data_IF_981027325718
#
_entry.id   IF_981027325718
#
_cell.length_a   1.000
_cell.length_b   1.000
_cell.length_c   1.000
_cell.angle_alpha   90.00
_cell.angle_beta   90.00
_cell.angle_gamma   90.00
#
_symmetry.space_group_name_H-M   'P 1'
#
loop_
_entity.id
_entity.type
_entity.pdbx_description
1 polymer ?
#
# COMPACT_ATOMS: atom_id res chain seq x y z
N UNK A 1 -24.22 22.28 44.21
CA UNK A 1 -24.07 20.86 43.85
C UNK A 1 -22.39 20.68 43.49
N UNK A 2 -21.45 20.19 44.42
CA UNK A 2 -20.11 20.18 45.10
C UNK A 2 -18.65 19.77 43.91
N UNK A 3 -18.06 20.39 44.05
CA UNK A 3 -16.54 20.39 43.17
C UNK A 3 -15.79 19.08 43.98
N UNK A 4 -16.46 17.95 44.41
CA UNK A 4 -16.26 16.51 44.56
C UNK A 4 -15.60 15.70 44.04
N UNK A 5 -16.66 15.35 42.67
CA UNK A 5 -16.79 14.37 42.03
C UNK A 5 -14.86 14.74 40.46
N UNK A 6 -14.54 15.77 40.45
CA UNK A 6 -14.13 16.03 39.31
C UNK A 6 -12.46 15.65 39.82
N UNK A 7 -12.13 15.00 40.81
CA UNK A 7 -10.87 14.51 41.57
C UNK A 7 -10.41 13.19 41.15
N UNK A 8 -11.59 12.12 41.36
CA UNK A 8 -11.30 10.74 41.08
C UNK A 8 -11.31 10.50 39.85
N UNK A 9 -11.44 10.66 38.53
CA UNK A 9 -11.55 10.11 37.25
C UNK A 9 -9.41 9.95 36.68
N UNK A 10 -8.93 10.98 37.59
CA UNK A 10 -8.08 11.95 37.46
C UNK A 10 -6.47 10.56 37.65
N UNK A 11 -6.66 9.88 39.02
CA UNK A 11 -5.51 9.30 39.24
C UNK A 11 -5.98 7.84 39.02
N UNK A 12 -6.89 6.98 38.13
CA UNK A 12 -6.54 6.16 37.77
C UNK A 12 -5.68 6.02 36.42
N UNK A 13 -5.58 6.48 35.46
CA UNK A 13 -5.08 7.07 33.87
C UNK A 13 -3.15 6.69 34.20
N UNK A 14 -2.70 7.42 35.24
CA UNK A 14 -1.58 6.97 36.14
C UNK A 14 -1.01 5.96 35.88
N UNK A 15 -1.90 5.14 37.18
CA UNK A 15 -1.21 3.98 37.50
C UNK A 15 -1.15 2.98 36.24
N UNK A 16 -1.82 2.91 35.75
CA UNK A 16 -1.60 1.88 34.07
C UNK A 16 -0.38 1.99 32.98
N UNK A 17 -0.29 3.33 32.89
CA UNK A 17 0.67 3.74 32.00
C UNK A 17 2.31 3.30 32.14
N UNK A 18 2.67 3.25 33.80
CA UNK A 18 3.71 3.05 34.30
C UNK A 18 4.03 1.30 33.97
N UNK A 19 3.18 0.92 34.53
CA UNK A 19 3.81 -0.88 34.78
C UNK A 19 3.85 -1.27 33.13
N UNK A 20 3.09 -0.62 31.72
CA UNK A 20 3.45 -1.31 30.45
C UNK A 20 4.95 -0.73 30.26
N UNK A 21 5.44 0.25 30.57
CA UNK A 21 6.92 0.86 30.03
C UNK A 21 7.98 0.00 31.05
N UNK A 22 7.78 -0.58 31.67
CA UNK A 22 8.87 -1.51 32.70
C UNK A 22 9.04 -3.11 31.77
N UNK A 23 7.66 -3.45 31.72
CA UNK A 23 7.64 -4.89 31.11
C UNK A 23 8.50 -4.80 29.23
N UNK A 24 8.30 -3.94 28.99
CA UNK A 24 9.36 -3.38 27.40
C UNK A 24 10.60 -3.36 27.75
N UNK A 25 10.83 -2.65 29.22
CA UNK A 25 12.01 -2.23 28.92
C UNK A 25 13.14 -3.76 29.53
N UNK A 26 12.08 -4.53 30.17
CA UNK A 26 12.83 -5.83 30.45
C UNK A 26 13.22 -6.89 29.80
N UNK A 27 11.94 -6.56 28.63
CA UNK A 27 12.06 -7.73 27.60
C UNK A 27 13.35 -7.21 26.47
N UNK A 28 14.20 -5.86 26.55
CA UNK A 28 14.99 -5.27 25.64
C UNK A 28 16.62 -5.45 26.13
N UNK A 29 16.53 -6.21 27.49
CA UNK A 29 17.75 -6.38 28.05
C UNK A 29 18.56 -7.77 28.31
N UNK A 30 17.79 -8.75 27.22
CA UNK A 30 18.35 -10.14 27.58
C UNK A 30 19.53 -9.90 26.09
N UNK A 31 19.58 -9.20 25.20
CA UNK A 31 20.75 -9.26 23.89
C UNK A 31 21.82 -7.93 24.54
N UNK A 32 22.09 -7.82 25.32
CA UNK A 32 23.46 -7.22 25.36
C UNK A 32 24.12 -7.38 26.55
N UNK A 33 25.12 -8.16 26.89
CA UNK A 33 26.55 -8.46 27.28
C UNK A 33 27.07 -9.50 28.41
N UNK A 34 27.32 -10.19 27.97
CA UNK A 34 28.24 -11.08 28.97
C UNK A 34 29.79 -11.23 28.37
N UNK A 35 31.08 -10.37 28.55
CA UNK A 35 32.21 -10.32 28.41
C UNK A 35 33.02 -11.37 28.40
N UNK A 36 33.85 -11.42 27.28
CA UNK A 36 35.61 -11.40 27.32
C UNK A 36 35.91 -12.40 28.30
N UNK A 37 36.80 -13.21 28.30
CA UNK A 37 38.59 -13.94 28.32
C UNK A 37 38.67 -14.60 27.54
N UNK A 38 40.20 -14.05 27.18
CA UNK A 38 41.47 -14.71 26.42
C UNK A 38 41.99 -16.14 26.58
N UNK A 39 42.59 -16.69 25.92
CA UNK A 39 43.31 -16.83 25.03
C UNK A 39 43.86 -18.47 24.72
N UNK A 40 44.88 -18.42 23.37
CA UNK A 40 45.84 -19.89 23.23
C UNK A 40 45.33 -21.22 23.04
N UNK A 41 45.33 -21.48 21.57
CA UNK A 41 45.80 -22.66 20.44
C UNK A 41 45.52 -23.85 21.04
N UNK A 42 44.80 -25.09 20.43
CA UNK A 42 45.57 -25.47 19.33
C UNK A 42 44.32 -26.70 18.87
N UNK A 43 45.04 -26.77 17.42
CA UNK A 43 44.91 -28.21 16.38
C UNK A 43 43.20 -28.27 15.80
N UNK A 44 42.88 -29.18 14.53
CA UNK A 44 42.30 -28.52 13.37
C UNK A 44 41.30 -29.79 13.12
N UNK A 45 39.92 -29.00 12.52
CA UNK A 45 39.03 -29.56 11.46
C UNK A 45 38.06 -30.58 12.50
N UNK A 46 36.57 -30.91 11.55
CA UNK A 46 36.19 -30.62 10.71
C UNK A 46 35.24 -29.60 10.53
N UNK A 47 35.31 -28.78 9.02
CA UNK A 47 34.33 -27.82 8.51
C UNK A 47 32.74 -28.30 8.64
N UNK A 48 31.61 -28.16 9.41
CA UNK A 48 30.03 -28.35 9.63
C UNK A 48 29.81 -27.47 7.39
N UNK A 49 28.60 -28.55 7.55
CA UNK A 49 28.65 -27.78 6.31
C UNK A 49 27.40 -26.48 6.01
N UNK A 50 27.72 -25.74 5.73
CA UNK A 50 26.65 -24.82 5.73
C UNK A 50 25.49 -24.84 4.91
N UNK A 51 24.59 -23.92 5.83
CA UNK A 51 22.91 -24.66 5.57
C UNK A 51 22.99 -23.74 3.93
N UNK A 52 22.57 -24.31 3.16
CA UNK A 52 22.34 -24.11 1.77
C UNK A 52 21.41 -22.92 1.78
N UNK A 53 21.18 -21.72 2.25
CA UNK A 53 19.80 -20.86 2.19
C UNK A 53 19.77 -21.02 0.51
N UNK A 54 18.71 -21.75 0.26
CA UNK A 54 17.96 -21.60 -1.30
C UNK A 54 17.61 -20.18 -1.37
N UNK A 55 17.88 -19.65 -2.93
CA UNK A 55 17.67 -18.54 -3.09
C UNK A 55 15.95 -18.46 -3.18
N UNK A 56 15.30 -17.50 -2.29
CA UNK A 56 14.23 -17.12 -1.80
C UNK A 56 13.46 -16.84 -3.44
N UNK A 57 12.99 -17.97 -4.67
CA UNK A 57 12.56 -17.37 -5.44
C UNK A 57 11.45 -16.50 -5.34
N UNK A 58 12.50 -15.15 -6.15
CA UNK A 58 11.93 -13.74 -5.83
C UNK A 58 10.52 -13.87 -6.67
N UNK A 59 9.30 -13.29 -5.82
CA UNK A 59 8.21 -13.32 -5.89
C UNK A 59 8.05 -12.96 -7.71
N UNK A 60 7.00 -13.12 -8.60
CA UNK A 60 6.79 -12.12 -10.10
C UNK A 60 6.99 -11.02 -9.89
N UNK A 61 7.75 -10.25 -11.07
CA UNK A 61 7.89 -8.66 -10.31
C UNK A 61 6.81 -8.18 -10.53
N UNK A 62 5.86 -7.41 -10.15
CA UNK A 62 4.49 -7.34 -10.08
C UNK A 62 4.51 -6.12 -11.75
N UNK A 63 4.08 -6.19 -12.80
CA UNK A 63 4.01 -5.65 -13.58
C UNK A 63 2.82 -4.44 -13.94
N UNK A 64 3.40 -3.11 -14.16
CA UNK A 64 2.57 -2.61 -14.89
C UNK A 64 1.92 -2.50 -15.54
N UNK A 65 0.73 -2.39 -15.95
CA UNK A 65 -0.29 -2.44 -17.44
C UNK A 65 -0.86 -1.27 -17.53
N UNK A 66 -0.32 -0.57 -18.53
CA UNK A 66 -1.32 0.59 -18.85
C UNK A 66 -2.76 0.86 -18.67
N UNK A 67 -3.56 1.22 -19.09
CA UNK A 67 -4.74 1.08 -19.16
C UNK A 67 -5.24 1.89 -20.12
N UNK A 68 -5.88 1.47 -21.53
CA UNK A 68 -6.16 1.87 -22.69
C UNK A 68 -7.22 2.87 -22.54
N UNK A 69 -7.02 4.01 -22.91
CA UNK A 69 -7.51 5.72 -22.79
C UNK A 69 -8.84 5.03 -23.79
N UNK A 70 -9.99 5.60 -23.82
CA UNK A 70 -11.19 5.17 -24.68
C UNK A 70 -11.19 6.33 -26.18
N UNK A 71 -11.13 5.37 -26.93
CA UNK A 71 -11.48 5.97 -28.37
C UNK A 71 -11.69 7.53 -28.54
N UNK A 72 -11.23 8.51 -29.06
CA UNK A 72 -11.43 10.01 -29.30
C UNK A 72 -12.00 10.82 -28.58
N UNK A 73 -11.40 10.27 -27.18
CA UNK A 73 -10.38 11.41 -25.83
C UNK A 73 -9.47 11.94 -26.09
N UNK A 74 -9.53 13.12 -26.04
CA UNK A 74 -7.95 13.75 -25.53
C UNK A 74 -7.99 13.81 -24.30
N UNK A 75 -6.93 13.70 -24.20
CA UNK A 75 -6.21 13.49 -22.95
C UNK A 75 -4.92 14.24 -22.61
N UNK A 76 -3.96 14.90 -22.20
CA UNK A 76 -3.07 15.55 -21.96
C UNK A 76 -1.82 14.25 -22.16
N UNK A 77 -0.85 14.64 -23.02
CA UNK A 77 -0.05 13.94 -23.33
C UNK A 77 1.47 13.77 -21.93
N UNK A 78 1.48 12.28 -21.50
CA UNK A 78 1.96 12.35 -20.25
C UNK A 78 3.66 12.36 -20.67
N UNK A 79 3.59 12.30 -22.20
CA UNK A 79 5.20 12.90 -22.12
C UNK A 79 5.58 14.29 -22.22
N UNK A 80 5.15 14.86 -22.07
CA UNK A 80 4.97 16.60 -21.64
C UNK A 80 6.02 16.65 -20.05
N UNK A 81 6.77 17.02 -19.69
CA UNK A 81 6.90 17.45 -18.66
C UNK A 81 6.92 18.82 -17.80
N UNK A 82 5.91 18.05 -16.94
CA UNK A 82 5.43 19.08 -15.92
C UNK A 82 6.28 19.54 -14.80
N UNK A 83 6.10 20.71 -13.93
CA UNK A 83 6.56 20.88 -12.71
C UNK A 83 5.91 19.73 -11.55
N UNK A 84 6.12 19.17 -10.65
CA UNK A 84 5.61 18.46 -9.58
C UNK A 84 4.71 18.93 -8.66
N UNK A 85 3.65 18.77 -8.36
CA UNK A 85 2.90 19.21 -7.49
C UNK A 85 3.26 18.62 -6.23
N UNK A 86 2.99 19.05 -5.05
CA UNK A 86 3.35 18.36 -3.77
C UNK A 86 1.74 18.65 -3.26
N UNK A 87 1.03 17.69 -2.70
CA UNK A 87 0.25 17.75 -1.80
C UNK A 87 0.01 17.98 -0.08
N UNK A 88 -0.24 18.92 0.09
CA UNK A 88 -0.40 19.33 1.58
C UNK A 88 -1.63 18.13 2.59
N UNK A 89 -1.39 17.94 3.77
CA UNK A 89 -2.40 17.07 4.43
C UNK A 89 -3.63 17.28 4.20
N UNK A 90 -4.57 17.91 4.14
CA UNK A 90 -6.01 18.04 4.33
C UNK A 90 -6.48 17.65 2.45
N UNK A 91 -5.28 18.57 1.69
CA UNK A 91 -5.52 18.17 0.09
C UNK A 91 -5.06 16.99 -0.10
N UNK A 92 -3.99 15.74 0.31
CA UNK A 92 -4.21 14.70 0.02
C UNK A 92 -5.46 13.81 0.64
N UNK A 93 -5.95 14.25 1.95
CA UNK A 93 -7.23 13.35 2.20
C UNK A 93 -8.03 13.28 1.23
N UNK A 94 -8.49 14.88 0.83
CA UNK A 94 -9.52 14.48 0.12
C UNK A 94 -9.39 14.43 -1.35
N UNK A 95 -7.98 14.24 -1.91
CA UNK A 95 -7.46 13.42 -3.05
C UNK A 95 -7.68 12.30 -2.37
N UNK A 96 -7.47 11.32 -2.09
CA UNK A 96 -7.34 9.90 -1.43
C UNK A 96 -8.77 9.37 -1.73
N UNK A 97 -9.92 9.91 -0.76
CA UNK A 97 -10.94 9.94 -0.90
C UNK A 97 -11.68 10.22 -2.55
N UNK A 98 -11.30 11.15 -3.21
CA UNK A 98 -11.89 11.20 -4.51
C UNK A 98 -11.47 10.18 -5.28
N UNK A 99 -10.31 10.00 -5.55
CA UNK A 99 -9.40 8.72 -5.97
C UNK A 99 -10.27 7.79 -6.18
N UNK A 100 -10.29 7.15 -4.10
CA UNK A 100 -10.90 5.67 -3.85
C UNK A 100 -12.40 6.03 -4.50
N UNK A 101 -12.94 6.92 -4.43
CA UNK A 101 -14.59 7.26 -5.14
C UNK A 101 -14.27 6.55 -6.77
N UNK A 102 -13.36 7.40 -7.62
CA UNK A 102 -13.30 7.68 -8.74
C UNK A 102 -12.86 5.65 -9.28
N UNK A 103 -11.87 5.08 -8.12
CA UNK A 103 -11.70 3.71 -8.70
C UNK A 103 -12.81 2.62 -8.23
N UNK A 104 -13.48 2.94 -7.06
CA UNK A 104 -14.60 1.90 -6.91
C UNK A 104 -15.58 1.33 -7.61
N UNK A 105 -15.77 1.95 -8.65
CA UNK A 105 -16.49 1.15 -9.94
C UNK A 105 -16.09 -0.12 -10.51
N UNK A 106 -14.89 0.64 -11.04
CA UNK A 106 -13.98 -0.52 -11.25
C UNK A 106 -13.67 -2.10 -10.38
N UNK A 107 -13.60 -1.63 -9.21
CA UNK A 107 -12.88 -2.69 -8.49
C UNK A 107 -14.46 -3.78 -8.42
N UNK A 108 -15.49 -2.81 -8.01
CA UNK A 108 -16.85 -3.29 -7.75
C UNK A 108 -17.65 -4.34 -8.57
N UNK A 109 -17.48 -4.27 -9.98
CA UNK A 109 -17.98 -4.19 -11.23
C UNK A 109 -17.01 -5.31 -12.01
N UNK A 110 -15.36 -5.23 -12.23
CA UNK A 110 -14.84 -5.52 -13.09
C UNK A 110 -13.77 -6.61 -11.70
N UNK A 111 -13.16 -5.97 -10.47
CA UNK A 111 -12.15 -6.79 -10.09
C UNK A 111 -12.58 -7.75 -9.11
N UNK A 112 -13.77 -7.57 -8.50
CA UNK A 112 -14.51 -8.53 -7.19
C UNK A 112 -14.79 -9.49 -8.10
N UNK A 113 -15.77 -9.62 -9.03
CA UNK A 113 -16.29 -10.91 -9.67
C UNK A 113 -14.97 -11.54 -10.52
N UNK A 114 -14.40 -11.24 -11.04
CA UNK A 114 -12.82 -11.73 -11.04
C UNK A 114 -11.84 -12.68 -10.32
N UNK A 115 -11.50 -12.14 -9.30
CA UNK A 115 -11.18 -12.58 -7.68
C UNK A 115 -11.94 -13.85 -7.57
N UNK A 116 -13.37 -13.46 -7.27
CA UNK A 116 -14.08 -14.46 -6.83
C UNK A 116 -14.13 -15.78 -7.57
N UNK A 117 -13.78 -15.46 -9.29
CA UNK A 117 -13.81 -16.92 -10.04
C UNK A 117 -12.42 -16.99 -10.54
N UNK A 118 -11.62 -16.76 -9.44
CA UNK A 118 -10.46 -17.62 -9.47
C UNK A 118 -10.42 -19.02 -9.25
N UNK A 119 -9.64 -20.45 -9.45
CA UNK A 119 -9.81 -21.35 -9.19
C UNK A 119 -9.55 -21.31 -7.58
N UNK A 120 -8.94 -20.53 -6.65
CA UNK A 120 -8.39 -20.50 -5.17
C UNK A 120 -8.40 -18.99 -5.33
N UNK A 121 -9.84 -18.62 -4.63
CA UNK A 121 -10.07 -17.11 -4.89
C UNK A 121 -9.43 -16.70 -3.57
N UNK A 122 -8.22 -16.36 -3.18
CA UNK A 122 -7.91 -15.28 -1.83
C UNK A 122 -7.46 -13.64 -2.33
N UNK A 123 -7.24 -13.12 -1.29
CA UNK A 123 -6.88 -11.46 -1.32
C UNK A 123 -5.74 -11.35 -2.26
N UNK A 124 -6.39 -10.38 -2.85
CA UNK A 124 -4.94 -10.00 -3.92
C UNK A 124 -5.43 -8.51 -3.80
N UNK A 125 -4.17 -8.12 -3.98
CA UNK A 125 -3.33 -6.57 -3.98
C UNK A 125 -3.43 -6.12 -4.78
N UNK A 126 -4.11 -5.12 -5.54
CA UNK A 126 -4.17 -4.15 -6.51
C UNK A 126 -3.26 -3.32 -6.55
N UNK A 127 -2.85 -2.41 -7.49
CA UNK A 127 -2.32 -0.70 -7.70
C UNK A 127 -2.42 -0.09 -8.70
N UNK A 128 -3.23 1.20 -8.28
CA UNK A 128 -3.44 1.64 -9.57
C UNK A 128 -2.22 2.96 -9.22
N UNK A 129 -1.70 3.30 -10.31
CA UNK A 129 -1.21 4.28 -10.63
C UNK A 129 -1.81 5.50 -11.82
N UNK A 130 -2.24 6.31 -11.35
CA UNK A 130 -2.46 7.58 -11.96
C UNK A 130 -1.40 8.55 -11.91
N UNK A 131 -1.65 9.39 -13.30
CA UNK A 131 -1.21 10.76 -13.61
C UNK A 131 -1.87 12.06 -13.73
N UNK A 132 -2.27 13.14 -13.60
CA UNK A 132 -3.14 14.15 -13.47
C UNK A 132 -2.22 14.94 -13.71
N UNK A 133 -2.42 16.34 -15.59
CA UNK A 133 -1.51 16.90 -15.47
C UNK A 133 -2.81 18.50 -15.68
N UNK A 134 -2.58 18.93 -15.19
CA UNK A 134 -2.98 20.39 -15.07
C UNK A 134 -4.33 19.89 -14.71
N UNK A 135 -4.80 19.51 -13.65
CA UNK A 135 -6.33 18.88 -13.39
C UNK A 135 -6.91 17.80 -14.24
N UNK A 136 -6.19 17.38 -15.24
CA UNK A 136 -7.06 16.72 -16.19
C UNK A 136 -6.10 15.15 -15.81
N UNK A 137 -6.86 13.89 -15.93
CA UNK A 137 -6.03 12.54 -15.82
C UNK A 137 -5.64 12.51 -17.07
N UNK A 138 -4.02 12.20 -17.19
CA UNK A 138 -3.39 12.17 -18.75
C UNK A 138 -2.63 10.54 -18.62
N UNK A 139 -2.82 9.55 -17.88
CA UNK A 139 -2.58 8.67 -17.60
C UNK A 139 -2.85 7.64 -16.25
N UNK A 140 -3.34 6.23 -16.89
CA UNK A 140 -3.69 5.21 -15.55
C UNK A 140 -3.22 4.21 -15.72
N UNK A 141 -2.63 3.42 -14.88
CA UNK A 141 -2.25 2.02 -15.07
C UNK A 141 -2.87 1.16 -13.70
N UNK A 142 -2.83 -0.19 -14.14
CA UNK A 142 -2.91 -1.30 -12.97
C UNK A 142 -1.97 -2.14 -12.69
N UNK A 143 -1.44 -2.52 -11.67
CA UNK A 143 -1.16 -3.82 -11.29
C UNK A 143 -1.22 -4.62 -9.95
N UNK A 144 -1.13 -6.14 -9.96
CA UNK A 144 -1.64 -7.44 -9.76
C UNK A 144 -0.42 -7.13 -9.03
N UNK A 145 0.06 -7.42 -7.38
CA UNK A 145 1.02 -7.83 -6.91
C UNK A 145 1.26 -9.69 -6.90
N UNK A 146 -0.06 -10.01 -7.49
CA UNK A 146 -0.30 -12.20 -6.42
C UNK A 146 -0.54 -12.88 -8.43
N UNK A 147 -1.47 -12.16 -8.86
CA UNK A 147 -1.91 -12.89 -10.34
C UNK A 147 -2.19 -11.78 -11.39
N UNK A 148 -1.35 -12.37 -12.51
CA UNK A 148 -1.41 -11.52 -13.82
C UNK A 148 -2.89 -11.07 -14.16
N UNK A 149 -3.45 -9.74 -14.33
CA UNK A 149 -4.44 -9.17 -14.88
C UNK A 149 -4.91 -9.57 -16.12
N UNK A 150 -5.84 -10.87 -16.62
CA UNK A 150 -6.07 -10.97 -17.64
C UNK A 150 -6.32 -9.65 -18.55
N UNK A 151 -6.31 -9.67 -19.90
CA UNK A 151 -7.08 -8.24 -20.63
C UNK A 151 -8.43 -8.27 -20.97
N UNK A 152 -9.27 -8.85 -20.50
CA UNK A 152 -10.66 -8.35 -20.72
C UNK A 152 -11.17 -7.82 -19.58
N UNK A 153 -10.35 -8.27 -18.22
CA UNK A 153 -10.69 -7.61 -17.10
C UNK A 153 -9.69 -6.38 -16.88
N UNK A 154 -8.68 -5.63 -17.94
CA UNK A 154 -7.98 -4.43 -17.41
C UNK A 154 -9.02 -3.84 -18.41
N UNK A 155 -9.67 -4.17 -19.57
CA UNK A 155 -10.94 -3.42 -20.88
C UNK A 155 -12.23 -3.04 -19.52
N UNK A 156 -12.55 -3.62 -18.82
CA UNK A 156 -13.59 -3.55 -17.95
C UNK A 156 -13.08 -2.66 -16.98
N UNK A 157 -11.75 -2.31 -16.50
CA UNK A 157 -11.67 -1.86 -15.53
C UNK A 157 -10.86 -0.36 -16.02
N UNK A 158 -10.69 -0.29 -17.68
CA UNK A 158 -9.69 1.03 -18.03
C UNK A 158 -11.35 1.56 -18.33
N UNK A 159 -12.47 1.41 -19.13
CA UNK A 159 -13.26 2.04 -19.10
C UNK A 159 -14.33 2.25 -17.63
N UNK A 160 -14.52 1.61 -17.12
CA UNK A 160 -14.53 2.02 -15.61
C UNK A 160 -13.50 3.09 -14.86
N UNK A 161 -12.95 3.27 -14.91
CA UNK A 161 -11.88 4.29 -14.59
C UNK A 161 -11.64 5.78 -15.34
N UNK A 162 -11.60 5.41 -16.56
CA UNK A 162 -11.79 6.77 -17.55
C UNK A 162 -13.27 7.32 -17.38
N UNK A 163 -14.18 6.70 -17.35
CA UNK A 163 -15.60 7.28 -17.48
C UNK A 163 -15.72 8.11 -15.74
N UNK A 164 -15.38 7.44 -15.13
CA UNK A 164 -14.95 8.10 -13.52
C UNK A 164 -15.30 10.00 -13.54
N UNK A 165 -15.88 9.95 -12.21
CA UNK A 165 -15.34 11.63 -12.47
C UNK A 165 -14.25 11.96 -11.25
N UNK A 166 -13.18 11.93 -12.29
CA UNK A 166 -11.64 12.27 -11.28
C UNK A 166 -11.58 13.69 -10.62
N UNK A 167 -11.10 13.76 -9.86
CA UNK A 167 -10.82 14.97 -8.91
C UNK A 167 -10.14 15.80 -9.97
N UNK A 168 -11.18 17.18 -10.70
CA UNK A 168 -10.37 18.20 -10.98
C UNK A 168 -9.62 19.24 -9.74
N UNK A 169 -8.20 18.84 -10.01
CA UNK A 169 -8.26 20.47 -9.10
C UNK A 169 -7.24 21.49 -10.06
N UNK A 170 -7.74 22.38 -9.68
CA UNK A 170 -7.06 23.93 -10.32
C UNK A 170 -5.65 23.90 -10.28
N UNK A 171 -4.99 22.79 -10.03
CA UNK A 171 -3.16 22.91 -9.45
C UNK A 171 -2.64 22.98 -10.97
N UNK A 172 -1.69 23.74 -11.28
CA UNK A 172 -0.85 23.79 -13.13
C UNK A 172 0.36 22.87 -12.41
N UNK A 173 0.81 21.92 -13.14
CA UNK A 173 1.79 20.46 -13.03
C UNK A 173 1.69 19.39 -12.93
N UNK A 174 2.17 18.40 -12.51
CA UNK A 174 2.08 16.77 -12.84
C UNK A 174 1.83 16.49 -11.24
N UNK A 175 1.11 15.65 -11.24
CA UNK A 175 0.65 14.76 -9.96
C UNK A 175 0.36 13.48 -9.99
N UNK A 176 1.09 12.79 -9.39
CA UNK A 176 0.88 11.52 -9.39
C UNK A 176 0.78 10.84 -7.80
N UNK A 177 -0.69 9.83 -8.35
CA UNK A 177 -1.35 9.60 -7.25
C UNK A 177 -0.86 7.58 -7.35
N UNK A 178 -0.76 7.39 -6.50
CA UNK A 178 -0.77 5.53 -5.93
C UNK A 178 -1.55 5.15 -5.35
N UNK A 179 -2.28 4.30 -5.56
CA UNK A 179 -3.32 3.49 -4.84
C UNK A 179 -3.45 2.32 -4.80
N UNK A 180 -3.31 1.79 -3.12
CA UNK A 180 -3.50 -0.18 -3.04
C UNK A 180 -4.70 -0.09 -3.04
N UNK A 181 -5.54 -1.42 -3.28
CA UNK A 181 -6.19 -1.49 -3.10
C UNK A 181 -6.46 -2.77 -2.67
N UNK A 182 -6.92 -3.83 -1.94
CA UNK A 182 -7.39 -4.92 -1.10
C UNK A 182 -8.63 -5.55 -1.76
N UNK A 183 -8.72 -6.14 -2.69
CA UNK A 183 -9.77 -7.38 -2.88
C UNK A 183 -10.37 -9.06 -2.61
N UNK A 184 -10.90 -8.89 -1.06
CA UNK A 184 -10.75 -9.77 -0.55
C UNK A 184 -12.31 -10.91 -1.20
N UNK A 185 -12.09 -12.27 -1.48
CA UNK A 185 -13.43 -12.60 -2.22
C UNK A 185 -14.13 -12.88 -1.31
N UNK A 186 -15.65 -13.12 -2.12
CA UNK A 186 -17.04 -13.59 -1.31
C UNK A 186 -17.14 -14.42 -0.54
N UNK A 187 -17.07 -14.35 0.99
CA UNK A 187 -17.39 -15.43 1.46
C UNK A 187 -18.41 -16.95 0.71
N UNK A 188 -17.82 -18.16 1.46
CA UNK A 188 -18.36 -19.13 0.74
C UNK A 188 -20.17 -19.47 1.28
#
# INVERSE_FOLDING_TARGET
MSEAEARQGRIVLIGVGLVSLAVLALMGFVIVGSGETEEVAESPAPSAPTPRTEPVRAAPRSVRVPLPAPSGRRHPDVRQRKEPVHLDGDLKLVMNTAVDDAIRPARVECLEPWVDGLPNPHETEFVFDAVIHDGELADIGLRSLSVPVPEEVVGCVADKVWEADWPTMNVPGELRLQRTLTVTPAPP
#
